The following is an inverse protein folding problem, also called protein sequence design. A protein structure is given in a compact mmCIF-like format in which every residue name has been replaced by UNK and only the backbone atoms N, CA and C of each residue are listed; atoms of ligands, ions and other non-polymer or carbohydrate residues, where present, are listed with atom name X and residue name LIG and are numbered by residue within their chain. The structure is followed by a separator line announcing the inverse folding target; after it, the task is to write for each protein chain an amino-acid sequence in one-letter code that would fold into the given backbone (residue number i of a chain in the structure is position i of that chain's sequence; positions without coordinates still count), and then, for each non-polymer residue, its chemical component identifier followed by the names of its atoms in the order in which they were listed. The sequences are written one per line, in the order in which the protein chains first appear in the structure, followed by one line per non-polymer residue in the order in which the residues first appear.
data_IF_404516958759
#
_entry.id   IF_404516958759
#
_cell.length_a   1.000
_cell.length_b   1.000
_cell.length_c   1.000
_cell.angle_alpha   90.00
_cell.angle_beta   90.00
_cell.angle_gamma   90.00
#
_symmetry.space_group_name_H-M   'P 1'
#
loop_
_entity.id
_entity.type
_entity.pdbx_description
1 polymer ?
#
# COMPACT_ATOMS: atom_id res chain seq x y z
N UNK A 1 9.44 24.91 37.57
CA UNK A 1 10.04 23.75 36.91
C UNK A 1 8.91 23.70 35.77
N UNK A 2 10.07 23.74 34.85
CA UNK A 2 9.72 23.69 33.38
C UNK A 2 8.55 22.33 32.87
N UNK A 3 7.64 22.96 31.83
CA UNK A 3 6.82 22.35 30.95
C UNK A 3 7.21 21.82 30.04
N UNK A 4 7.50 20.58 30.10
CA UNK A 4 8.27 19.46 28.69
C UNK A 4 7.11 19.44 27.30
N UNK A 5 7.12 20.18 26.32
CA UNK A 5 6.45 20.57 25.74
C UNK A 5 6.77 19.79 24.56
N UNK A 6 6.15 18.67 23.89
CA UNK A 6 6.78 18.03 22.70
C UNK A 6 6.83 16.36 22.75
N UNK A 7 5.61 15.71 23.90
CA UNK A 7 5.64 14.02 24.25
C UNK A 7 4.62 14.04 23.96
N UNK A 8 3.70 13.70 22.37
CA UNK A 8 2.81 13.05 21.99
C UNK A 8 3.58 11.94 21.56
N UNK A 9 2.94 11.38 22.71
CA UNK A 9 2.83 9.14 22.49
C UNK A 9 2.34 8.41 21.46
N UNK A 10 2.06 9.71 19.96
CA UNK A 10 1.17 8.88 19.13
C UNK A 10 2.00 9.40 17.48
N UNK A 11 3.33 9.74 17.71
CA UNK A 11 3.75 9.18 16.38
C UNK A 11 4.47 7.90 15.72
N UNK A 12 4.45 7.00 16.61
CA UNK A 12 5.21 5.25 16.05
C UNK A 12 5.71 5.35 15.26
N UNK A 13 6.56 4.46 15.11
CA UNK A 13 7.52 4.17 13.86
C UNK A 13 6.90 4.28 12.30
N UNK A 14 7.69 4.81 11.48
CA UNK A 14 7.38 4.79 9.90
C UNK A 14 8.41 4.19 9.03
N UNK A 15 8.31 3.78 7.92
CA UNK A 15 8.90 3.28 6.93
C UNK A 15 8.61 3.68 5.82
N UNK A 16 9.43 4.17 4.93
CA UNK A 16 8.78 4.68 3.17
C UNK A 16 9.82 3.99 2.24
N UNK A 17 9.69 3.92 1.01
CA UNK A 17 10.21 3.69 -0.23
C UNK A 17 9.77 3.95 -1.08
N UNK A 18 10.83 4.12 -2.68
CA UNK A 18 10.16 4.59 -3.48
C UNK A 18 10.78 4.12 -4.67
N UNK A 19 10.28 3.45 -5.64
CA UNK A 19 11.04 2.89 -6.61
C UNK A 19 9.60 3.66 -8.08
N UNK A 20 10.96 3.63 -8.84
CA UNK A 20 10.62 4.52 -10.78
C UNK A 20 10.64 3.45 -11.35
N UNK A 21 9.46 3.39 -12.21
CA UNK A 21 9.24 2.40 -13.24
C UNK A 21 8.86 3.32 -14.83
N UNK A 22 9.75 2.77 -15.91
CA UNK A 22 9.69 3.15 -17.26
C UNK A 22 7.65 2.68 -17.49
N UNK A 23 6.99 2.89 -16.63
CA UNK A 23 5.37 2.86 -17.32
C UNK A 23 4.53 4.41 -16.96
N UNK A 24 3.66 4.26 -17.55
CA UNK A 24 3.10 5.63 -17.33
C UNK A 24 2.09 5.44 -16.27
N UNK A 25 1.61 6.61 -15.81
CA UNK A 25 0.95 6.85 -14.45
C UNK A 25 0.17 5.95 -13.65
N UNK A 26 -1.05 5.87 -15.44
CA UNK A 26 -2.27 5.05 -15.63
C UNK A 26 -2.01 3.65 -15.50
N UNK A 27 -0.88 3.08 -16.44
CA UNK A 27 -0.40 2.00 -16.44
C UNK A 27 -0.57 1.16 -14.57
N UNK A 28 0.63 2.28 -14.04
CA UNK A 28 0.84 1.85 -12.75
C UNK A 28 -0.33 1.67 -11.87
N UNK A 29 -1.20 2.82 -12.25
CA UNK A 29 -2.41 2.60 -11.52
C UNK A 29 -3.12 1.81 -11.38
N UNK A 30 -3.53 1.51 -12.64
CA UNK A 30 -4.36 0.24 -13.00
C UNK A 30 -3.82 -0.91 -12.57
N UNK A 31 -2.65 -1.39 -12.58
CA UNK A 31 -2.05 -2.82 -12.26
C UNK A 31 -2.11 -2.45 -11.01
N UNK A 32 -1.81 -1.84 -9.83
CA UNK A 32 -1.72 -1.55 -8.90
C UNK A 32 -3.61 -2.09 -8.56
N UNK A 33 -3.90 -1.79 -8.75
CA UNK A 33 -5.63 -1.67 -8.25
C UNK A 33 -5.99 -2.99 -9.21
N UNK A 34 -5.66 -3.83 -10.23
CA UNK A 34 -6.02 -5.31 -10.50
C UNK A 34 -6.11 -5.91 -9.79
N UNK A 35 -6.60 -7.00 -10.09
CA UNK A 35 -7.08 -8.65 -9.50
C UNK A 35 -5.37 -8.48 -8.85
N UNK A 36 -4.28 -8.87 -10.07
CA UNK A 36 -3.14 -9.59 -9.57
C UNK A 36 -2.39 -8.28 -8.68
N UNK A 37 -2.13 -6.78 -9.26
CA UNK A 37 -1.83 -6.06 -8.13
C UNK A 37 -1.96 -6.18 -6.70
N UNK A 38 -3.14 -6.34 -6.43
CA UNK A 38 -4.10 -6.50 -5.23
C UNK A 38 -3.81 -7.29 -4.38
N UNK A 39 -3.94 -8.87 -5.06
CA UNK A 39 -2.64 -9.68 -4.98
C UNK A 39 -1.61 -9.92 -4.18
N UNK A 40 -0.95 -8.80 -5.35
CA UNK A 40 0.84 -9.02 -4.77
C UNK A 40 0.89 -8.39 -3.43
N UNK A 41 0.69 -6.78 -2.85
CA UNK A 41 0.56 -6.13 -1.98
C UNK A 41 -0.45 -5.96 -1.02
N UNK A 42 -1.79 -6.26 -1.25
CA UNK A 42 -2.69 -6.16 -0.18
C UNK A 42 -2.82 -7.82 0.86
N UNK A 43 -3.15 -8.76 -0.85
CA UNK A 43 -3.28 -9.95 -0.87
C UNK A 43 -4.85 -10.12 -1.12
N UNK A 44 -5.70 -11.15 -1.05
CA UNK A 44 -6.47 -11.54 -1.49
C UNK A 44 -7.73 -11.11 -0.92
N UNK A 45 -8.80 -9.89 -1.19
CA UNK A 45 -9.65 -9.39 -0.57
C UNK A 45 -10.94 -9.96 -0.60
N UNK A 46 -11.47 -10.63 0.58
CA UNK A 46 -12.89 -10.98 0.95
C UNK A 46 -13.94 -9.86 0.32
N UNK A 47 -13.74 -8.74 0.24
CA UNK A 47 -14.82 -7.88 -0.35
C UNK A 47 -14.20 -6.71 -1.01
N UNK A 48 -14.46 -6.04 -1.69
CA UNK A 48 -14.18 -4.68 -2.68
C UNK A 48 -13.49 -3.89 -2.04
N UNK A 49 -12.43 -3.41 -3.08
CA UNK A 49 -11.80 -1.85 -1.59
C UNK A 49 -12.04 -0.41 -2.51
N UNK A 50 -13.09 0.01 -1.54
CA UNK A 50 -13.90 1.15 -1.64
C UNK A 50 -13.79 2.19 -0.72
N UNK A 51 -13.72 3.18 -1.36
CA UNK A 51 -13.38 4.58 -0.34
C UNK A 51 -14.84 4.65 1.05
N UNK A 52 -13.92 5.08 2.07
CA UNK A 52 -15.25 4.52 3.51
C UNK A 52 -15.78 3.37 3.51
N UNK A 53 -15.35 2.52 3.39
CA UNK A 53 -15.73 1.01 3.75
C UNK A 53 -14.33 0.57 4.13
N UNK A 54 -14.91 -0.32 5.02
CA UNK A 54 -14.18 -1.71 5.50
C UNK A 54 -13.48 -2.52 4.84
N UNK A 55 -12.42 -3.09 4.24
CA UNK A 55 -11.91 -4.41 4.07
C UNK A 55 -11.27 -5.37 4.92
N UNK A 56 -11.14 -6.21 4.37
CA UNK A 56 -10.74 -7.57 4.81
C UNK A 56 -9.89 -8.75 3.78
N UNK A 57 -9.04 -9.12 4.14
CA UNK A 57 -8.29 -10.04 2.88
C UNK A 57 -8.43 -11.75 3.50
N UNK A 58 -8.07 -12.20 3.02
CA UNK A 58 -7.50 -14.37 3.64
C UNK A 58 -7.48 -14.20 4.28
N UNK A 59 -5.78 -13.83 4.78
CA UNK A 59 -4.42 -13.73 5.42
C UNK A 59 -5.08 -12.82 6.61
N UNK A 60 -6.28 -12.36 7.32
CA UNK A 60 -6.56 -11.72 8.24
C UNK A 60 -6.42 -9.86 8.47
N UNK A 61 -6.05 -9.53 7.17
CA UNK A 61 -5.74 -7.94 7.50
C UNK A 61 -7.13 -7.65 7.32
N UNK A 62 -7.17 -6.01 7.90
CA UNK A 62 -8.44 -5.40 8.33
C UNK A 62 -7.64 -4.53 8.22
N UNK A 63 -8.84 -3.24 7.76
CA UNK A 63 -8.50 -1.84 7.84
C UNK A 63 -10.13 -1.15 7.19
N UNK A 64 -9.45 0.50 6.61
CA UNK A 64 -10.74 1.15 6.28
C UNK A 64 -9.54 2.03 5.26
N UNK A 65 -10.82 2.31 4.20
CA UNK A 65 -10.23 3.20 2.97
C UNK A 65 -10.79 4.98 2.97
N UNK A 66 -9.77 4.97 3.54
CA UNK A 66 -9.88 6.46 3.93
C UNK A 66 -10.07 7.94 2.72
N UNK A 67 -8.66 7.59 1.91
CA UNK A 67 -8.58 7.90 0.61
C UNK A 67 -8.56 7.34 -0.62
N UNK A 68 -9.09 7.79 -2.10
CA UNK A 68 -9.14 6.86 -3.12
C UNK A 68 -9.71 8.00 -4.55
N UNK A 69 -7.79 8.25 -4.52
CA UNK A 69 -8.12 9.35 -5.97
C UNK A 69 -7.12 8.43 -6.56
N UNK A 70 -8.15 8.18 -7.54
CA UNK A 70 -7.96 7.53 -8.92
C UNK A 70 -6.20 8.87 -9.67
N UNK A 71 -5.17 7.51 -10.35
CA UNK A 71 -4.24 8.35 -10.98
C UNK A 71 -3.30 8.98 -9.51
N UNK A 72 -3.13 8.93 -8.63
CA UNK A 72 -2.77 9.39 -7.72
C UNK A 72 -2.07 9.12 -6.61
N UNK A 73 -3.43 9.08 -5.42
CA UNK A 73 -2.79 8.27 -4.05
C UNK A 73 -4.53 7.39 -3.63
N UNK A 74 -4.02 6.56 -3.05
CA UNK A 74 -5.00 5.76 -1.45
C UNK A 74 -3.86 5.85 0.03
N UNK A 75 -5.16 6.30 0.41
CA UNK A 75 -4.54 5.99 2.12
C UNK A 75 -5.40 5.27 2.46
N UNK A 76 -5.46 4.42 3.49
CA UNK A 76 -6.17 3.43 4.39
C UNK A 76 -5.35 2.90 5.66
N UNK A 77 -5.97 2.57 6.27
CA UNK A 77 -5.75 2.23 7.86
C UNK A 77 -5.68 0.36 7.45
N UNK A 78 -4.70 -0.02 7.96
CA UNK A 78 -4.12 -1.86 8.39
C UNK A 78 -3.41 -2.11 9.51
N UNK A 79 -4.38 -3.63 9.41
CA UNK A 79 -4.06 -3.83 10.53
C UNK A 79 -4.04 -5.68 10.51
N UNK A 80 -2.61 -6.08 10.43
CA UNK A 80 -2.36 -7.95 10.33
C UNK A 80 -3.30 -8.36 12.11
N UNK A 81 -3.28 -9.36 11.65
CA UNK A 81 -4.03 -10.44 12.63
C UNK A 81 -3.60 -10.23 13.42
N UNK A 82 -2.38 -10.64 13.71
CA UNK A 82 -1.06 -10.75 14.62
C UNK A 82 -0.90 -9.30 15.46
N UNK A 83 -1.27 -8.20 14.82
CA UNK A 83 -1.14 -6.95 15.44
C UNK A 83 -1.73 -6.55 16.41
N UNK A 84 -1.89 -5.71 17.30
CA UNK A 84 -2.39 -5.19 18.71
C UNK A 84 -2.80 -3.88 17.81
N UNK A 85 -1.75 -3.32 17.36
CA UNK A 85 -2.05 -1.77 16.96
C UNK A 85 -2.79 -1.79 15.21
N UNK A 86 -3.40 -0.46 15.02
CA UNK A 86 -3.63 -0.07 13.43
C UNK A 86 -2.94 0.69 13.81
N UNK A 87 -2.01 0.19 11.84
CA UNK A 87 -1.43 1.67 11.27
C UNK A 87 -2.03 2.15 10.07
N UNK A 88 -1.01 2.87 9.31
CA UNK A 88 -1.72 3.69 8.40
C UNK A 88 -0.80 3.39 7.35
N UNK A 89 -1.56 2.84 5.90
CA UNK A 89 -0.32 3.33 5.09
C UNK A 89 -0.65 3.87 3.65
N UNK A 90 0.26 4.84 2.97
CA UNK A 90 -0.24 5.74 2.08
C UNK A 90 0.62 5.07 0.39
N UNK A 91 0.28 5.07 -0.40
CA UNK A 91 0.73 4.39 -1.67
C UNK A 91 0.16 5.60 -2.78
N UNK A 92 1.02 6.31 -3.52
CA UNK A 92 1.42 7.04 -4.45
C UNK A 92 1.95 6.78 -5.47
N UNK A 93 1.23 7.34 -6.47
CA UNK A 93 2.11 7.22 -7.88
C UNK A 93 1.93 8.55 -8.65
N UNK A 94 3.44 9.14 -9.06
CA UNK A 94 4.20 10.42 -9.39
C UNK A 94 4.25 10.15 -10.79
N UNK A 95 4.10 11.24 -12.00
CA UNK A 95 4.66 10.49 -13.03
C UNK A 95 4.03 11.33 -13.92
N UNK A 96 4.59 10.60 -15.47
CA UNK A 96 3.50 11.37 -16.69
C UNK A 96 3.28 9.87 -17.31
N UNK A 97 3.59 10.16 -18.64
CA UNK A 97 3.04 9.32 -19.90
C UNK A 97 4.06 7.88 -20.14
N UNK A 98 5.04 8.42 -19.33
CA UNK A 98 6.58 7.43 -19.73
C UNK A 98 7.32 6.94 -18.56
N UNK A 99 7.36 7.97 -17.38
CA UNK A 99 7.80 7.26 -16.13
C UNK A 99 6.75 7.50 -14.96
N UNK A 100 7.02 6.51 -13.44
CA UNK A 100 5.91 6.90 -12.94
C UNK A 100 6.98 6.00 -11.62
N UNK A 101 6.66 7.00 -10.45
CA UNK A 101 7.38 6.50 -9.23
C UNK A 101 5.80 6.53 -8.26
N UNK A 102 6.50 4.83 -7.65
CA UNK A 102 5.30 4.30 -6.58
C UNK A 102 5.97 5.16 -5.52
N UNK A 103 5.65 5.46 -4.67
CA UNK A 103 5.94 5.96 -3.07
C UNK A 103 4.83 5.52 -1.92
N UNK A 104 5.67 3.93 -1.43
CA UNK A 104 5.02 3.55 0.16
C UNK A 104 5.55 4.21 1.42
N UNK A 105 4.07 4.93 2.11
CA UNK A 105 4.53 5.31 3.71
C UNK A 105 3.66 4.58 4.11
N UNK A 106 4.47 3.70 5.18
CA UNK A 106 3.56 3.40 6.68
C UNK A 106 4.07 4.14 7.57
N UNK A 107 3.05 4.16 8.28
CA UNK A 107 3.33 5.35 9.34
C UNK A 107 2.27 4.29 10.83
N UNK A 108 2.47 4.81 12.23
CA UNK A 108 1.73 4.15 13.65
C UNK A 108 2.10 2.75 13.73
N UNK A 109 3.50 2.11 13.15
CA UNK A 109 4.59 1.20 13.47
C UNK A 109 4.08 1.16 15.33
N UNK A 110 4.08 -0.06 15.84
CA UNK A 110 3.96 -0.17 17.24
C UNK A 110 5.92 0.22 17.49
N UNK A 111 6.83 -0.54 16.98
CA UNK A 111 8.02 -0.72 17.56
C UNK A 111 8.87 -1.04 16.31
N UNK A 112 9.81 -1.04 16.62
CA UNK A 112 11.21 -1.26 15.64
C UNK A 112 11.21 -2.26 14.64
N UNK A 113 10.44 -3.59 15.51
CA UNK A 113 10.48 -5.07 14.52
C UNK A 113 9.10 -4.92 13.73
N UNK A 114 8.47 -4.64 14.24
CA UNK A 114 7.02 -3.56 12.87
C UNK A 114 7.71 -3.47 11.82
N UNK A 115 9.07 -2.33 12.39
CA UNK A 115 9.37 -1.57 10.94
C UNK A 115 10.01 -2.26 10.66
N UNK A 116 10.91 -3.40 10.93
CA UNK A 116 11.93 -4.35 9.88
C UNK A 116 10.95 -5.02 9.64
N UNK A 117 9.87 -5.92 9.90
CA UNK A 117 9.09 -6.66 9.15
C UNK A 117 8.39 -5.57 7.51
N UNK A 118 7.85 -4.56 8.18
CA UNK A 118 7.10 -3.83 7.16
C UNK A 118 8.62 -3.46 5.92
N UNK A 119 9.54 -2.66 6.20
CA UNK A 119 10.90 -2.73 5.54
C UNK A 119 10.76 -4.30 4.63
N UNK A 120 11.10 -5.11 5.20
CA UNK A 120 11.35 -6.19 4.48
C UNK A 120 10.07 -6.61 3.39
N UNK A 121 8.48 -6.88 3.53
CA UNK A 121 7.70 -6.83 3.49
C UNK A 121 7.49 -5.76 1.82
N UNK A 122 7.80 -4.59 2.26
CA UNK A 122 8.00 -3.36 1.07
C UNK A 122 8.55 -3.46 0.05
N UNK A 123 9.98 -3.87 0.72
CA UNK A 123 10.79 -4.50 -0.79
C UNK A 123 10.90 -5.28 -1.37
N UNK A 124 9.88 -6.32 -0.90
CA UNK A 124 9.81 -7.34 -1.73
C UNK A 124 8.59 -7.54 -2.17
N UNK A 125 7.74 -7.03 -1.73
CA UNK A 125 6.22 -5.77 -2.77
C UNK A 125 6.74 -5.00 -4.36
N UNK A 126 7.60 -3.93 -3.76
CA UNK A 126 8.24 -3.47 -5.05
C UNK A 126 9.06 -3.54 -5.35
N UNK A 127 9.90 -5.14 -5.49
CA UNK A 127 10.52 -5.89 -6.34
C UNK A 127 9.06 -6.64 -7.13
N UNK A 128 8.06 -7.33 -6.66
CA UNK A 128 7.44 -8.55 -7.32
C UNK A 128 7.05 -7.37 -8.42
N UNK A 129 6.32 -6.02 -7.69
CA UNK A 129 5.74 -5.01 -9.07
C UNK A 129 6.07 -4.66 -9.92
N UNK A 130 7.69 -4.97 -10.02
CA UNK A 130 8.75 -4.19 -10.78
C UNK A 130 8.70 -5.46 -12.05
N UNK A 131 8.65 -6.67 -11.41
CA UNK A 131 8.82 -7.63 -12.69
C UNK A 131 7.46 -7.66 -13.15
N UNK A 132 6.06 -7.63 -12.24
CA UNK A 132 5.00 -8.23 -13.04
C UNK A 132 4.20 -6.86 -13.77
N UNK A 133 4.36 -5.82 -13.23
CA UNK A 133 4.02 -4.36 -14.22
C UNK A 133 4.57 -4.50 -15.85
N UNK A 134 5.76 -5.11 -16.00
CA UNK A 134 6.44 -4.76 -17.21
C UNK A 134 5.85 -6.24 -18.07
N UNK A 135 5.13 -7.27 -17.42
CA UNK A 135 4.43 -8.22 -18.62
C UNK A 135 3.32 -7.63 -19.08
N UNK A 136 3.14 -7.89 -20.58
CA UNK A 136 2.03 -7.85 -20.63
C UNK A 136 0.69 -8.18 -20.57
N UNK A 137 -0.54 -7.32 -20.52
CA UNK A 137 -1.83 -8.08 -19.41
C UNK A 137 -1.68 -9.03 -20.09
N UNK A 138 -2.00 -10.40 -19.33
CA UNK A 138 -2.41 -11.57 -19.93
C UNK A 138 -3.57 -11.74 -20.51
N UNK A 139 -4.27 -11.83 -21.48
CA UNK A 139 -5.28 -11.76 -22.25
C UNK A 139 -6.47 -12.15 -21.07
N UNK A 140 -7.65 -12.02 -20.17
CA UNK A 140 -8.17 -11.86 -19.36
C UNK A 140 -9.29 -12.73 -20.21
N UNK A 141 -9.34 -13.73 -20.80
CA UNK A 141 -10.79 -14.29 -21.57
C UNK A 141 -11.67 -14.90 -19.89
N UNK A 142 -12.17 -14.18 -19.87
CA UNK A 142 -13.43 -14.20 -18.96
C UNK A 142 -14.76 -13.78 -20.06
N UNK A 143 -14.83 -14.54 -21.02
CA UNK A 143 -16.27 -14.89 -21.65
C UNK A 143 -17.12 -14.44 -20.57
N UNK A 144 -18.42 -13.48 -21.13
CA UNK A 144 -19.78 -13.44 -20.63
C UNK A 144 -20.88 -14.68 -20.32
#
# INVERSE_FOLDING_TARGET
MENQVGKTKDVGFQFGIRKTFSVSTEKVWDFLFSENGLKIWLGNLKNELVIKKEYETENGITGLVRVFKANSHIRLNWKPKNWENMSTIQIRVIGNQEKTTVAIHHEKLLNAEQRAEMKEHWNGIMNKIGTEIKKPAGNNVYKK
#
